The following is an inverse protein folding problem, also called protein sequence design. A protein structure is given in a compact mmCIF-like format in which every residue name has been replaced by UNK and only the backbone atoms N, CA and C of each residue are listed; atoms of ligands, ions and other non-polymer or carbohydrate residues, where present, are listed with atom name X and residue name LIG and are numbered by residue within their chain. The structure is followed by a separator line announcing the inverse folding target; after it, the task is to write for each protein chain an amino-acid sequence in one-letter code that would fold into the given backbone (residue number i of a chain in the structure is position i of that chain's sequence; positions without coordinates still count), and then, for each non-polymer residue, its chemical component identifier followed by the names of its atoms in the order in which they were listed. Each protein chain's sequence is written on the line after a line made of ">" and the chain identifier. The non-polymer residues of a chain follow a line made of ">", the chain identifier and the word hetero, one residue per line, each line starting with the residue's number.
data_IF_353121799426
#
_entry.id   IF_353121799426
#
_cell.length_a   1.000
_cell.length_b   1.000
_cell.length_c   1.000
_cell.angle_alpha   90.00
_cell.angle_beta   90.00
_cell.angle_gamma   90.00
#
_symmetry.space_group_name_H-M   'P 1'
#
loop_
_entity.id
_entity.type
_entity.pdbx_description
1 polymer ?
#
# COMPACT_ATOMS: atom_id res chain seq x y z
N UNK A 1 -65.80 -11.06 8.91
CA UNK A 1 -64.47 -10.76 9.00
C UNK A 1 -63.64 -10.93 9.92
N UNK A 2 -63.34 -12.58 10.54
CA UNK A 2 -62.85 -11.96 11.89
C UNK A 2 -61.42 -11.74 12.10
N UNK A 3 -61.60 -11.05 13.43
CA UNK A 3 -60.74 -9.54 13.67
C UNK A 3 -58.82 -10.54 14.07
N UNK A 4 -59.15 -12.01 14.74
CA UNK A 4 -57.61 -12.56 14.71
C UNK A 4 -57.12 -12.88 13.43
N UNK A 5 -57.88 -13.30 12.79
CA UNK A 5 -57.20 -13.52 11.33
C UNK A 5 -56.56 -12.42 10.24
N UNK A 6 -57.11 -11.24 10.72
CA UNK A 6 -56.83 -10.05 10.31
C UNK A 6 -55.46 -9.63 10.77
N UNK A 7 -55.32 -9.92 11.76
CA UNK A 7 -53.91 -9.58 13.10
C UNK A 7 -52.79 -10.57 12.27
N UNK A 8 -52.99 -11.58 12.70
CA UNK A 8 -52.08 -12.45 12.05
C UNK A 8 -51.47 -12.77 11.10
N UNK A 9 -52.17 -12.17 10.20
CA UNK A 9 -52.00 -11.65 7.98
C UNK A 9 -51.04 -10.56 8.23
N UNK A 10 -51.26 -9.49 9.14
CA UNK A 10 -50.25 -8.77 9.22
C UNK A 10 -49.44 -8.65 9.83
N UNK A 11 -49.03 -9.95 10.82
CA UNK A 11 -47.73 -10.18 11.33
C UNK A 11 -47.16 -10.69 10.29
N UNK A 12 -47.33 -11.52 9.80
CA UNK A 12 -46.72 -12.32 8.86
C UNK A 12 -46.48 -11.47 7.59
N UNK A 13 -46.79 -10.50 7.30
CA UNK A 13 -46.63 -9.59 5.88
C UNK A 13 -45.15 -8.71 6.66
N UNK A 14 -45.40 -8.10 7.97
CA UNK A 14 -44.40 -7.34 8.67
C UNK A 14 -43.10 -8.33 9.12
N UNK A 15 -43.37 -9.55 9.58
CA UNK A 15 -42.35 -10.43 9.50
C UNK A 15 -41.65 -10.42 8.00
N UNK A 16 -42.26 -11.19 7.09
CA UNK A 16 -41.44 -11.17 5.65
C UNK A 16 -40.64 -9.66 5.42
N UNK A 17 -41.02 -8.85 5.91
CA UNK A 17 -40.60 -7.62 5.76
C UNK A 17 -39.37 -7.33 6.48
N UNK A 18 -39.69 -7.50 7.52
CA UNK A 18 -38.46 -7.43 8.36
C UNK A 18 -37.03 -8.66 7.97
N UNK A 19 -38.01 -9.49 7.75
CA UNK A 19 -36.72 -10.50 7.66
C UNK A 19 -36.11 -10.02 6.29
N UNK A 20 -36.75 -9.81 4.93
CA UNK A 20 -35.73 -9.47 4.20
C UNK A 20 -34.76 -8.10 4.33
N UNK A 21 -34.93 -7.07 5.25
CA UNK A 21 -34.38 -5.70 5.30
C UNK A 21 -32.93 -6.46 6.29
N UNK A 22 -33.45 -6.82 7.35
CA UNK A 22 -32.33 -7.80 8.21
C UNK A 22 -31.53 -8.72 6.96
N UNK A 23 -31.78 -9.20 5.88
CA UNK A 23 -31.05 -9.56 5.30
C UNK A 23 -30.30 -9.06 4.44
N UNK A 24 -30.70 -8.62 4.19
CA UNK A 24 -30.21 -6.49 2.95
C UNK A 24 -29.13 -6.37 3.85
N UNK A 25 -29.46 -6.10 5.26
CA UNK A 25 -28.53 -5.31 5.95
C UNK A 25 -27.56 -6.57 6.19
N UNK A 26 -27.73 -7.55 6.47
CA UNK A 26 -26.23 -8.33 6.85
C UNK A 26 -25.45 -8.79 5.42
N UNK A 27 -26.27 -8.91 4.36
CA UNK A 27 -25.45 -8.78 3.40
C UNK A 27 -24.32 -7.61 3.03
N UNK A 28 -25.15 -6.33 2.91
CA UNK A 28 -24.15 -5.27 3.09
C UNK A 28 -23.23 -4.70 4.23
N UNK A 29 -23.69 -5.31 5.14
CA UNK A 29 -22.16 -5.43 6.41
C UNK A 29 -21.13 -6.45 6.27
N UNK A 30 -21.64 -7.52 5.47
CA UNK A 30 -20.74 -9.00 5.06
C UNK A 30 -19.88 -7.76 3.76
N UNK A 31 -20.34 -7.60 2.93
CA UNK A 31 -19.59 -7.17 1.44
C UNK A 31 -18.86 -5.67 1.86
N UNK A 32 -19.46 -4.83 3.12
CA UNK A 32 -18.53 -3.48 3.86
C UNK A 32 -17.05 -4.12 4.54
N UNK A 33 -17.50 -5.32 5.19
CA UNK A 33 -16.04 -5.68 5.62
C UNK A 33 -15.15 -6.03 4.60
N UNK A 34 -15.91 -6.94 3.76
CA UNK A 34 -14.93 -7.10 2.52
C UNK A 34 -14.20 -5.95 1.85
N UNK A 35 -15.04 -5.23 1.40
CA UNK A 35 -14.49 -4.53 0.76
C UNK A 35 -13.83 -2.98 1.72
N UNK A 36 -13.27 -3.01 3.05
CA UNK A 36 -12.85 -2.95 4.00
C UNK A 36 -11.25 -3.89 4.04
N UNK A 37 -11.39 -5.31 3.85
CA UNK A 37 -10.10 -6.12 3.30
C UNK A 37 -9.13 -5.79 2.33
N UNK A 38 -10.21 -6.15 1.22
CA UNK A 38 -9.46 -5.13 -0.12
C UNK A 38 -8.42 -4.19 0.14
N UNK A 39 -9.34 -3.20 0.52
CA UNK A 39 -8.50 -1.78 0.83
C UNK A 39 -7.69 -1.84 1.76
N UNK A 40 -7.32 -2.73 2.83
CA UNK A 40 -6.13 -2.87 3.54
C UNK A 40 -5.33 -3.78 2.92
N UNK A 41 -5.52 -4.74 2.30
CA UNK A 41 -4.63 -5.11 1.50
C UNK A 41 -4.01 -4.23 -0.12
N UNK A 42 -4.51 -3.92 -0.56
CA UNK A 42 -3.88 -2.41 -1.80
C UNK A 42 -3.35 -1.61 -0.69
N UNK A 43 -3.56 -1.16 0.44
CA UNK A 43 -2.62 0.05 1.17
C UNK A 43 -1.21 -1.01 1.03
N UNK A 44 -1.23 -2.03 1.94
CA UNK A 44 -0.49 -2.87 2.12
C UNK A 44 0.86 -2.96 0.62
N UNK A 45 0.32 -3.39 -0.26
CA UNK A 45 0.69 -3.47 -1.46
C UNK A 45 1.37 -2.13 -2.40
N UNK A 46 0.48 -0.63 -2.09
CA UNK A 46 1.14 0.04 -2.39
C UNK A 46 2.35 0.51 -1.49
N UNK A 47 2.32 0.05 -0.47
CA UNK A 47 3.44 0.27 0.87
C UNK A 47 4.77 -0.76 0.15
N UNK A 48 4.40 -1.59 -0.16
CA UNK A 48 5.55 -2.14 -0.45
C UNK A 48 6.16 -2.05 -2.07
N UNK A 49 5.21 -1.66 -3.20
CA UNK A 49 5.86 -0.95 -3.95
C UNK A 49 6.93 0.10 -3.87
N UNK A 50 6.83 0.94 -3.30
CA UNK A 50 7.03 2.44 -3.03
C UNK A 50 8.66 2.06 -2.49
N UNK A 51 7.89 1.24 -1.26
CA UNK A 51 9.63 0.31 -0.63
C UNK A 51 10.32 -0.07 -1.64
N UNK A 52 9.98 -0.90 -2.58
CA UNK A 52 10.91 -1.87 -3.25
C UNK A 52 11.65 -0.45 -4.20
N UNK A 53 11.10 0.15 -4.62
CA UNK A 53 11.29 1.61 -5.41
C UNK A 53 12.25 2.33 -4.82
N UNK A 54 12.32 2.32 -3.46
CA UNK A 54 13.49 3.44 -2.73
C UNK A 54 14.73 1.93 -2.36
N UNK A 55 14.28 0.93 -2.43
CA UNK A 55 15.56 -0.20 -1.58
C UNK A 55 16.35 -0.08 -3.25
N UNK A 56 15.73 -0.47 -4.42
CA UNK A 56 16.53 -0.05 -5.98
C UNK A 56 17.03 1.05 -5.87
N UNK A 57 16.48 2.90 -5.86
CA UNK A 57 17.90 4.15 -6.00
C UNK A 57 18.52 4.03 -5.14
N UNK A 58 18.73 3.39 -3.59
CA UNK A 58 19.17 3.55 -3.01
C UNK A 58 20.47 2.62 -3.29
N UNK A 59 20.38 1.16 -3.97
CA UNK A 59 20.94 -0.09 -4.22
C UNK A 59 22.06 0.58 -5.60
N UNK A 60 21.64 0.98 -6.44
CA UNK A 60 22.06 2.01 -7.31
C UNK A 60 22.63 3.40 -7.09
N UNK A 61 22.44 3.81 -5.87
CA UNK A 61 23.94 4.76 -4.98
C UNK A 61 24.58 4.52 -4.46
N UNK A 62 24.40 3.18 -3.57
CA UNK A 62 25.51 2.28 -2.97
C UNK A 62 26.37 2.19 -4.05
N UNK A 63 26.05 1.23 -5.35
CA UNK A 63 26.83 0.78 -6.54
C UNK A 63 28.18 1.99 -6.77
N UNK A 64 27.40 3.38 -6.80
CA UNK A 64 28.23 4.42 -7.36
C UNK A 64 29.23 4.79 -6.34
N UNK A 65 28.57 4.85 -5.24
CA UNK A 65 29.58 5.28 -4.06
C UNK A 65 30.97 4.58 -4.09
N UNK A 66 30.52 2.85 -4.02
CA UNK A 66 31.49 1.82 -4.30
C UNK A 66 32.73 2.08 -5.79
N UNK A 67 32.40 2.65 -6.53
CA UNK A 67 32.56 2.61 -7.52
C UNK A 67 33.69 3.90 -7.73
N UNK A 68 33.22 5.30 -6.92
CA UNK A 68 34.18 5.87 -6.64
C UNK A 68 35.26 5.39 -5.97
N UNK A 69 34.53 4.94 -4.40
CA UNK A 69 35.81 4.27 -3.40
C UNK A 69 36.88 3.37 -4.38
N UNK A 70 36.66 2.72 -5.41
CA UNK A 70 37.74 2.14 -6.24
C UNK A 70 38.63 2.94 -7.15
N UNK A 71 37.74 4.61 -7.33
CA UNK A 71 38.88 5.21 -7.77
C UNK A 71 39.50 6.02 -7.25
N UNK A 72 39.54 6.39 -5.82
CA UNK A 72 39.84 7.13 -5.23
C UNK A 72 41.33 6.37 -4.52
N UNK A 73 40.99 5.17 -4.08
CA UNK A 73 42.22 3.87 -3.96
C UNK A 73 43.06 3.77 -4.94
N UNK A 74 43.21 3.69 -6.07
CA UNK A 74 43.40 3.89 -6.86
C UNK A 74 44.20 4.76 -7.39
N UNK A 75 43.86 6.19 -7.04
CA UNK A 75 44.95 7.61 -6.85
C UNK A 75 45.78 7.81 -5.77
N UNK A 76 45.04 7.06 -4.50
CA UNK A 76 45.85 6.97 -3.00
C UNK A 76 46.91 5.81 -3.45
N UNK A 77 46.93 5.31 -4.63
CA UNK A 77 47.81 4.10 -4.88
C UNK A 77 47.55 2.54 -4.32
N UNK A 78 46.11 2.87 -3.00
CA UNK A 78 46.13 1.09 -2.38
C UNK A 78 45.04 0.88 -3.40
N UNK A 79 45.09 -0.45 -2.43
CA UNK A 79 44.19 -1.64 -3.52
C UNK A 79 42.67 -1.71 -2.63
N UNK A 80 41.41 -1.05 -3.10
CA UNK A 80 40.04 -1.54 -3.03
C UNK A 80 39.86 -2.88 -1.82
N UNK A 81 39.82 -2.22 -0.87
CA UNK A 81 39.26 -4.14 0.13
C UNK A 81 40.64 -4.24 0.64
N UNK A 82 41.72 -3.82 0.85
CA UNK A 82 42.57 -4.25 1.47
C UNK A 82 42.87 -3.71 2.86
N UNK A 83 41.94 -4.24 3.79
CA UNK A 83 42.01 -4.30 5.69
C UNK A 83 43.46 -5.09 5.56
N UNK A 84 44.35 -4.43 6.00
CA UNK A 84 46.23 -4.69 5.64
C UNK A 84 46.53 -6.20 6.67
N UNK A 85 46.65 -7.21 5.89
CA UNK A 85 47.33 -7.90 5.97
C UNK A 85 48.63 -7.90 5.44
N UNK A 86 49.91 -7.28 5.38
CA UNK A 86 51.31 -7.39 5.44
C UNK A 86 51.62 -8.54 5.65
N UNK A 87 51.92 -9.03 4.36
CA UNK A 87 52.65 -10.18 4.14
C UNK A 87 53.54 -10.24 2.88
N UNK A 88 54.93 -9.93 3.09
CA UNK A 88 56.31 -9.53 2.68
C UNK A 88 55.98 -10.04 0.79
N UNK A 89 56.37 -9.11 -0.16
CA UNK A 89 56.58 -9.90 -1.45
C UNK A 89 56.98 -8.67 -2.23
N UNK A 90 57.93 -8.36 -3.13
CA UNK A 90 57.96 -7.18 -3.80
C UNK A 90 57.37 -7.71 -4.97
N UNK A 91 56.38 -7.48 -5.07
CA UNK A 91 55.52 -6.98 -6.46
C UNK A 91 55.87 -5.61 -6.96
N UNK A 92 56.56 -5.88 -7.99
CA UNK A 92 56.32 -4.16 -8.98
C UNK A 92 55.09 -4.00 -9.06
N UNK A 93 54.56 -2.99 -8.01
CA UNK A 93 53.51 -2.10 -8.56
C UNK A 93 53.85 -1.56 -10.04
N UNK A 94 52.71 -2.45 -10.80
CA UNK A 94 52.28 -1.73 -12.01
C UNK A 94 51.53 -0.38 -11.83
N UNK A 95 52.01 0.82 -11.93
CA UNK A 95 51.24 2.58 -12.20
C UNK A 95 50.56 2.12 -12.53
N UNK A 96 49.05 3.05 -12.58
CA UNK A 96 48.05 3.24 -13.54
C UNK A 96 48.27 4.13 -14.59
N UNK A 97 48.26 3.78 -15.71
CA UNK A 97 49.11 4.61 -17.06
C UNK A 97 48.17 6.28 -17.19
N UNK A 98 49.10 6.88 -17.68
CA UNK A 98 48.77 8.26 -17.56
C UNK A 98 46.93 7.79 -18.39
N UNK A 99 46.78 7.49 -19.44
CA UNK A 99 45.94 6.83 -20.43
C UNK A 99 45.05 6.37 -19.51
N UNK A 100 45.35 5.30 -18.48
CA UNK A 100 43.86 4.13 -17.78
C UNK A 100 43.09 5.52 -16.92
N UNK A 101 44.07 6.48 -16.15
CA UNK A 101 43.45 7.47 -15.45
C UNK A 101 42.36 8.57 -16.25
N UNK A 102 42.83 8.50 -17.66
CA UNK A 102 42.05 9.40 -18.46
C UNK A 102 40.77 9.09 -18.90
N UNK A 103 40.96 7.48 -18.97
CA UNK A 103 40.01 6.30 -19.68
C UNK A 103 38.71 6.55 -18.50
N UNK A 104 39.60 6.63 -16.64
CA UNK A 104 38.75 6.65 -15.28
C UNK A 104 38.05 7.67 -15.60
N UNK A 105 38.28 8.82 -16.22
CA UNK A 105 37.89 9.79 -15.59
C UNK A 105 36.58 10.29 -16.78
N UNK A 106 37.13 10.14 -17.72
CA UNK A 106 36.15 9.97 -19.07
C UNK A 106 35.08 9.09 -18.34
N UNK A 107 34.92 7.96 -18.32
CA UNK A 107 33.79 7.18 -17.86
C UNK A 107 33.51 7.38 -16.49
N UNK A 108 34.06 7.93 -15.58
CA UNK A 108 33.49 8.32 -14.62
C UNK A 108 32.33 9.62 -14.19
N UNK A 109 32.95 10.78 -15.67
CA UNK A 109 31.87 11.78 -15.61
C UNK A 109 30.76 11.70 -16.27
N UNK A 110 30.71 10.76 -17.69
CA UNK A 110 29.70 10.23 -18.33
C UNK A 110 28.90 9.38 -16.92
N UNK A 111 29.44 8.77 -16.23
CA UNK A 111 28.60 7.75 -15.27
C UNK A 111 27.64 8.45 -13.95
N UNK A 112 28.81 9.51 -13.45
CA UNK A 112 28.02 10.65 -12.96
C UNK A 112 26.26 11.26 -13.71
N UNK A 113 26.96 11.96 -14.30
CA UNK A 113 26.21 12.88 -14.84
C UNK A 113 24.83 12.08 -15.40
N UNK A 114 25.02 10.79 -15.99
CA UNK A 114 23.85 9.51 -16.23
C UNK A 114 22.91 8.75 -15.21
N UNK A 115 23.72 8.97 -13.77
CA UNK A 115 23.05 8.48 -12.96
C UNK A 115 22.52 9.73 -11.83
N UNK A 116 23.31 10.82 -11.68
CA UNK A 116 22.48 12.03 -11.34
C UNK A 116 20.97 12.24 -12.63
N UNK A 117 20.57 12.09 -13.78
CA UNK A 117 19.78 12.22 -14.31
C UNK A 117 18.53 11.10 -14.19
N UNK A 118 19.65 9.84 -14.07
CA UNK A 118 18.38 8.28 -13.41
C UNK A 118 18.04 8.77 -12.23
N UNK A 119 18.60 9.47 -11.17
CA UNK A 119 17.77 9.25 -9.86
C UNK A 119 17.00 10.34 -9.75
N UNK A 120 16.64 11.11 -10.22
CA UNK A 120 15.98 12.37 -10.82
C UNK A 120 14.62 11.70 -11.30
N UNK A 121 14.96 11.25 -12.54
CA UNK A 121 14.13 10.50 -13.12
C UNK A 121 13.02 9.43 -12.29
N UNK A 122 13.81 8.21 -11.45
CA UNK A 122 12.98 7.73 -10.85
C UNK A 122 12.31 8.31 -9.44
N UNK A 123 13.11 9.41 -9.04
CA UNK A 123 12.21 10.25 -8.18
C UNK A 123 11.00 10.43 -8.44
N UNK A 124 11.16 11.21 -9.79
CA UNK A 124 9.79 11.55 -10.38
C UNK A 124 8.95 10.45 -10.29
N UNK A 125 9.04 9.49 -10.66
CA UNK A 125 8.37 8.41 -11.34
C UNK A 125 7.52 7.92 -9.85
N UNK A 126 8.72 7.79 -9.08
CA UNK A 126 8.56 7.48 -7.20
C UNK A 126 7.03 8.45 -7.09
N UNK A 127 7.13 9.92 -7.55
CA UNK A 127 6.34 10.98 -6.46
C UNK A 127 5.27 10.87 -7.44
N UNK A 128 5.61 10.61 -8.31
CA UNK A 128 4.10 10.67 -9.87
C UNK A 128 3.07 9.23 -9.65
N UNK A 129 3.68 8.49 -8.85
CA UNK A 129 3.17 6.69 -8.17
C UNK A 129 2.57 7.19 -6.84
N UNK A 130 2.75 7.90 -6.72
CA UNK A 130 2.59 7.85 -4.52
C UNK A 130 1.41 9.07 -5.05
N UNK A 131 1.66 10.41 -5.87
CA UNK A 131 0.04 11.06 -5.90
C UNK A 131 -1.08 9.98 -6.23
N UNK A 132 -0.54 9.29 -7.15
CA UNK A 132 -1.86 7.88 -7.84
C UNK A 132 -2.94 7.60 -6.74
N UNK A 133 -1.52 6.83 -5.98
CA UNK A 133 -1.54 5.72 -4.53
C UNK A 133 -2.74 7.05 -3.43
N UNK A 134 -2.79 8.21 -3.63
CA UNK A 134 -2.45 9.05 -2.58
C UNK A 134 -4.31 9.24 -2.69
N UNK A 135 -4.35 9.46 -4.08
CA UNK A 135 -5.68 9.49 -5.00
C UNK A 135 -6.66 8.69 -4.63
N UNK A 136 -6.20 7.59 -5.18
CA UNK A 136 -6.94 6.17 -4.80
C UNK A 136 -7.53 6.25 -3.43
N UNK A 137 -6.68 5.99 -2.68
CA UNK A 137 -7.00 5.41 -1.20
C UNK A 137 -7.93 6.62 -0.62
N UNK A 138 -7.86 8.02 -0.90
CA UNK A 138 -8.62 9.20 -0.83
C UNK A 138 -10.05 8.66 -0.95
N UNK A 139 -10.51 8.37 -2.17
CA UNK A 139 -11.46 7.93 -2.99
C UNK A 139 -12.17 6.59 -2.52
N UNK A 140 -11.42 6.03 -1.70
CA UNK A 140 -11.39 4.58 -1.14
C UNK A 140 -12.22 4.93 0.19
N UNK A 141 -11.31 5.90 0.95
CA UNK A 141 -11.69 6.40 2.31
C UNK A 141 -13.23 7.19 2.20
N UNK A 142 -13.46 7.72 1.31
CA UNK A 142 -14.63 8.64 0.90
C UNK A 142 -15.90 7.84 0.62
N UNK A 143 -15.92 6.20 0.17
CA UNK A 143 -16.76 5.35 -0.62
C UNK A 143 -16.97 4.30 1.07
N UNK A 144 -15.84 4.13 1.59
CA UNK A 144 -16.05 3.17 2.96
C UNK A 144 -16.70 4.29 3.75
N UNK A 145 -16.33 5.38 3.98
CA UNK A 145 -17.17 6.21 4.72
C UNK A 145 -18.64 6.44 4.44
N UNK A 146 -18.94 6.72 3.28
CA UNK A 146 -20.72 6.33 2.77
C UNK A 146 -21.25 5.49 3.17
N UNK A 147 -20.29 4.25 2.84
CA UNK A 147 -20.85 2.49 3.01
C UNK A 147 -21.17 2.88 4.49
N UNK A 148 -20.33 2.76 5.64
CA UNK A 148 -20.43 2.71 6.91
C UNK A 148 -21.45 3.37 7.50
N UNK A 149 -21.79 4.90 6.97
CA UNK A 149 -22.99 5.79 7.10
C UNK A 149 -24.59 5.45 6.41
N UNK A 150 -24.31 4.74 5.44
CA UNK A 150 -25.74 4.09 5.10
C UNK A 150 -26.16 3.35 5.74
N UNK A 151 -25.25 1.81 6.68
CA UNK A 151 -25.41 0.38 6.92
C UNK A 151 -25.90 1.20 8.47
N UNK A 152 -25.28 2.37 8.76
CA UNK A 152 -25.69 2.66 10.32
C UNK A 152 -27.28 3.52 10.05
N UNK A 153 -27.77 4.44 9.46
CA UNK A 153 -28.95 4.74 9.11
C UNK A 153 -29.96 3.35 8.40
N UNK A 154 -29.23 2.43 8.10
CA UNK A 154 -30.18 0.64 8.02
C UNK A 154 -30.19 0.83 9.27
N UNK A 155 -29.57 0.41 10.56
CA UNK A 155 -29.62 -0.10 11.64
C UNK A 155 -30.42 0.54 12.25
N UNK A 156 -30.67 1.77 12.59
CA UNK A 156 -31.10 2.94 12.68
C UNK A 156 -32.45 2.74 12.71
N UNK A 157 -32.89 2.91 11.45
CA UNK A 157 -34.34 2.54 10.89
C UNK A 157 -35.00 1.08 11.18
N UNK A 158 -34.07 -0.03 11.30
CA UNK A 158 -34.71 -1.13 11.64
C UNK A 158 -35.10 -1.23 13.03
N UNK A 159 -34.07 -1.17 13.72
CA UNK A 159 -34.03 -1.23 14.97
C UNK A 159 -35.49 -0.83 15.87
N UNK A 160 -36.04 0.54 15.72
CA UNK A 160 -37.33 0.42 16.52
C UNK A 160 -38.21 -0.35 15.58
N UNK A 161 -38.98 -1.09 14.49
CA UNK A 161 -39.29 -1.80 13.43
C UNK A 161 -39.13 -3.10 14.43
N UNK A 162 -38.21 -3.55 14.86
CA UNK A 162 -38.03 -4.68 15.28
C UNK A 162 -38.34 -4.79 16.71
N UNK A 163 -38.40 -3.92 17.64
CA UNK A 163 -38.87 -3.34 18.60
C UNK A 163 -40.47 -3.63 18.80
N UNK A 164 -40.87 -2.87 17.72
CA UNK A 164 -42.40 -2.80 17.40
C UNK A 164 -42.78 -4.29 17.22
N UNK A 165 -42.81 -4.90 16.74
CA UNK A 165 -42.75 -6.45 15.96
C UNK A 165 -42.70 -7.45 17.13
N UNK A 166 -41.64 -7.30 18.08
CA UNK A 166 -41.38 -8.02 19.40
C UNK A 166 -42.39 -7.74 20.01
N UNK A 167 -42.90 -6.30 20.52
CA UNK A 167 -44.26 -6.51 21.64
C UNK A 167 -45.57 -6.72 20.90
N UNK A 168 -45.82 -6.49 19.65
CA UNK A 168 -46.98 -7.33 18.75
C UNK A 168 -47.43 -8.67 18.42
N UNK A 169 -45.69 -9.35 18.82
CA UNK A 169 -45.99 -10.90 18.72
C UNK A 169 -46.46 -11.35 19.88
N UNK A 170 -45.85 -10.76 21.35
CA UNK A 170 -46.24 -10.70 22.29
C UNK A 170 -47.26 -11.04 23.24
N UNK A 171 -48.59 -9.49 22.73
CA UNK A 171 -49.39 -8.93 22.38
C UNK A 171 -50.50 -9.98 22.20
N UNK A 172 -50.11 -11.13 20.66
CA UNK A 172 -50.40 -11.83 20.61
C UNK A 172 -50.49 -13.17 20.50
N UNK A 173 -49.60 -13.34 22.33
CA UNK A 173 -49.46 -14.68 22.73
C UNK A 173 -49.70 -15.07 24.08
N UNK A 174 -50.15 -13.56 24.55
CA UNK A 174 -51.30 -13.59 25.62
C UNK A 174 -52.72 -14.00 25.52
#
# INVERSE_FOLDING_TARGET
>A
MDARGTKRKHTEIVKNQLSADCTKLNYDSEKFNEDIKASREDFGLMCKSMYNRLSEILTQGLFLEEQHGRVLDLLDGRHHGQESESIGGKETLTMPTIEDVKKLARDSDETLRNNRIMKEIEIQELEKVFKEYKAIMKQNIVCLRERAECIEKQRRELSPKLIQFARAVAEESG
#
